data_IF_499550679092
#
_entry.id   IF_499550679092
#
_cell.length_a   1.000
_cell.length_b   1.000
_cell.length_c   1.000
_cell.angle_alpha   90.00
_cell.angle_beta   90.00
_cell.angle_gamma   90.00
#
_symmetry.space_group_name_H-M   'P 1'
#
loop_
_entity.id
_entity.type
_entity.pdbx_description
1 polymer ?
#
# COMPACT_ATOMS: atom_id res chain seq x y z
N UNK A 1 -4.91 -7.94 20.15
CA UNK A 1 -5.43 -7.82 18.74
C UNK A 1 -6.52 -6.72 18.88
N UNK A 2 -7.14 -5.64 18.43
CA UNK A 2 -7.53 -4.31 18.40
C UNK A 2 -9.18 -5.54 18.13
N UNK A 3 -10.42 -4.75 19.15
CA UNK A 3 -11.19 -5.40 18.73
C UNK A 3 -12.17 -4.57 17.41
N UNK A 4 -12.76 -4.83 16.60
CA UNK A 4 -13.13 -4.26 15.29
C UNK A 4 -14.80 -4.26 15.51
N UNK A 5 -15.75 -3.54 15.05
CA UNK A 5 -17.11 -3.32 14.86
C UNK A 5 -17.34 -2.58 13.69
N UNK A 6 -18.50 -2.26 13.75
CA UNK A 6 -19.19 -1.84 12.15
C UNK A 6 -18.76 -0.36 12.78
N UNK A 7 -18.91 0.56 11.54
CA UNK A 7 -18.12 1.69 11.55
C UNK A 7 -16.39 2.32 12.22
N UNK A 8 -15.27 0.82 12.72
CA UNK A 8 -14.32 0.83 12.41
C UNK A 8 -13.70 1.24 11.22
N UNK A 9 -12.83 2.09 11.06
CA UNK A 9 -11.81 2.85 10.19
C UNK A 9 -10.21 2.20 10.82
N UNK A 10 -9.34 1.23 10.20
CA UNK A 10 -8.19 0.84 10.43
C UNK A 10 -7.35 -0.01 9.51
N UNK A 11 -6.05 -0.17 9.63
CA UNK A 11 -5.57 -1.36 8.50
C UNK A 11 -5.93 -2.63 9.33
N UNK A 12 -5.83 -2.97 10.44
CA UNK A 12 -6.48 -3.90 11.22
C UNK A 12 -8.07 -4.78 10.29
N UNK A 13 -9.06 -3.76 9.83
CA UNK A 13 -10.37 -3.79 9.08
C UNK A 13 -9.85 -4.54 7.73
N UNK A 14 -8.71 -3.85 6.83
CA UNK A 14 -8.15 -4.07 5.61
C UNK A 14 -7.49 -5.49 5.83
N UNK A 15 -7.03 -6.33 6.67
CA UNK A 15 -6.09 -7.69 7.34
C UNK A 15 -7.94 -8.26 7.32
N UNK A 16 -8.24 -8.19 8.02
CA UNK A 16 -10.12 -8.80 8.19
C UNK A 16 -10.63 -9.12 6.72
N UNK A 17 -10.44 -7.64 5.87
CA UNK A 17 -11.41 -7.70 4.81
C UNK A 17 -10.49 -8.79 3.52
N UNK A 18 -9.33 -8.72 3.95
CA UNK A 18 -8.37 -9.28 2.82
C UNK A 18 -8.49 -11.03 3.17
N UNK A 19 -9.00 -11.68 4.84
CA UNK A 19 -8.58 -12.66 5.50
C UNK A 19 -10.46 -13.60 5.15
N UNK A 20 -11.32 -12.21 5.22
CA UNK A 20 -12.96 -12.59 4.90
C UNK A 20 -12.82 -13.24 3.23
N UNK A 21 -11.79 -12.27 2.29
CA UNK A 21 -12.23 -12.88 0.95
C UNK A 21 -11.60 -13.85 0.42
N UNK A 22 -10.31 -14.13 0.76
CA UNK A 22 -9.47 -15.86 0.85
C UNK A 22 -10.12 -16.41 1.67
N UNK A 23 -11.49 -16.60 2.54
CA UNK A 23 -12.16 -17.39 2.93
C UNK A 23 -13.38 -17.85 2.05
N UNK A 24 -13.79 -16.76 0.78
CA UNK A 24 -14.69 -16.76 0.18
C UNK A 24 -16.19 -16.07 0.40
N UNK A 25 -15.91 -14.85 1.02
CA UNK A 25 -17.17 -13.87 1.20
C UNK A 25 -16.62 -13.03 -0.15
N UNK A 26 -17.38 -12.73 -0.80
CA UNK A 26 -16.99 -11.68 -2.19
C UNK A 26 -17.84 -10.10 -1.16
N UNK A 27 -16.33 -9.58 -0.59
CA UNK A 27 -16.86 -8.51 -0.83
C UNK A 27 -15.38 -7.16 -1.11
N UNK A 28 -16.37 -6.07 -0.72
CA UNK A 28 -14.85 -4.87 -1.35
C UNK A 28 -13.75 -5.37 0.00
N UNK A 29 -12.53 -5.38 -0.51
CA UNK A 29 -11.62 -5.43 0.71
C UNK A 29 -10.88 -3.55 0.71
N UNK A 30 -10.89 -2.72 1.86
CA UNK A 30 -10.72 -1.93 2.63
C UNK A 30 -10.38 -1.85 4.02
N UNK A 31 -9.90 -0.82 3.91
CA UNK A 31 -10.19 -0.15 5.91
C UNK A 31 -11.34 -0.07 6.50
N UNK A 32 -12.45 -0.06 6.03
CA UNK A 32 -13.65 0.61 6.79
C UNK A 32 -14.80 -0.52 6.90
N UNK A 33 -15.12 -0.83 7.98
CA UNK A 33 -15.96 -1.85 8.46
C UNK A 33 -17.14 -1.08 7.83
N UNK A 34 -17.60 -2.25 6.89
CA UNK A 34 -19.11 -1.78 6.22
C UNK A 34 -20.00 -2.33 6.92
N UNK A 35 -21.54 -2.24 6.52
CA UNK A 35 -22.76 -2.98 6.80
C UNK A 35 -22.45 -4.61 6.07
N UNK A 36 -21.39 -4.57 4.99
CA UNK A 36 -21.45 -6.00 4.24
C UNK A 36 -20.26 -6.64 4.91
N UNK A 37 -19.36 -5.94 5.43
CA UNK A 37 -18.39 -6.94 6.25
C UNK A 37 -18.53 -7.14 7.89
N UNK A 38 -19.71 -6.13 8.52
CA UNK A 38 -20.63 -6.74 8.97
C UNK A 38 -21.99 -8.36 9.44
N UNK A 39 -22.40 -8.55 7.74
CA UNK A 39 -22.97 -9.37 7.79
C UNK A 39 -21.99 -10.72 7.67
N UNK A 40 -21.22 -10.33 6.39
CA UNK A 40 -19.73 -11.32 6.74
C UNK A 40 -19.11 -11.72 7.74
N UNK A 41 -18.95 -11.28 8.74
CA UNK A 41 -18.41 -11.66 10.04
C UNK A 41 -19.34 -12.10 10.75
N UNK A 42 -20.62 -11.77 11.06
CA UNK A 42 -21.69 -12.56 11.33
C UNK A 42 -22.18 -13.76 10.73
N UNK A 43 -22.18 -14.28 9.27
CA UNK A 43 -21.87 -15.22 8.96
C UNK A 43 -20.81 -16.11 8.82
N UNK A 44 -19.66 -15.50 9.10
CA UNK A 44 -18.46 -16.33 9.87
C UNK A 44 -18.27 -17.29 10.90
N UNK A 45 -18.84 -16.24 11.79
CA UNK A 45 -19.16 -16.59 13.27
C UNK A 45 -20.41 -17.17 13.37
N UNK A 46 -21.11 -17.69 12.92
CA UNK A 46 -22.34 -18.50 12.83
C UNK A 46 -21.67 -19.94 12.30
N UNK A 47 -20.93 -19.92 11.29
CA UNK A 47 -20.42 -21.08 10.63
C UNK A 47 -19.51 -21.23 11.38
N UNK A 48 -18.78 -20.85 12.18
CA UNK A 48 -17.58 -21.48 12.87
C UNK A 48 -18.23 -21.64 14.59
N UNK A 49 -19.66 -21.66 14.80
CA UNK A 49 -20.48 -21.82 16.25
C UNK A 49 -19.31 -20.72 17.11
N UNK A 50 -19.23 -19.51 16.96
CA UNK A 50 -19.09 -18.45 17.94
C UNK A 50 -20.42 -17.61 18.47
N UNK A 51 -20.34 -16.70 19.02
CA UNK A 51 -21.27 -15.54 19.30
C UNK A 51 -21.33 -14.73 17.42
N UNK A 52 -22.70 -14.60 17.73
CA UNK A 52 -22.77 -14.19 16.46
C UNK A 52 -23.50 -12.66 16.94
N UNK A 53 -22.26 -11.87 16.99
CA UNK A 53 -22.44 -10.24 17.25
C UNK A 53 -21.77 -9.77 16.35
N UNK A 54 -20.93 -9.95 15.49
CA UNK A 54 -20.95 -8.55 14.66
C UNK A 54 -19.17 -8.37 14.77
N UNK A 55 -19.03 -8.79 16.22
CA UNK A 55 -17.59 -7.85 17.08
C UNK A 55 -17.11 -9.26 16.41
N UNK A 56 -15.36 -8.42 16.40
CA UNK A 56 -14.32 -9.40 15.54
C UNK A 56 -13.14 -8.86 16.79
N UNK A 57 -13.80 -9.59 18.27
CA UNK A 57 -13.18 -9.61 19.52
C UNK A 57 -11.81 -10.76 19.05
N UNK A 58 -11.33 -11.63 20.17
CA UNK A 58 -10.19 -12.30 20.64
C UNK A 58 -10.49 -13.96 19.88
N UNK A 59 -11.73 -13.95 20.30
CA UNK A 59 -12.41 -15.69 19.97
C UNK A 59 -12.37 -15.59 18.02
N UNK A 60 -13.09 -14.13 17.61
CA UNK A 60 -13.42 -14.59 16.55
C UNK A 60 -11.75 -14.88 15.39
N UNK A 61 -10.56 -13.78 16.03
CA UNK A 61 -9.48 -13.39 15.46
C UNK A 61 -9.16 -14.87 15.49
N UNK A 62 -8.92 -15.23 16.95
CA UNK A 62 -7.83 -16.67 16.93
C UNK A 62 -8.54 -17.86 15.54
N UNK A 63 -9.97 -17.89 15.77
CA UNK A 63 -10.56 -18.71 14.25
C UNK A 63 -10.11 -18.23 13.03
N UNK A 64 -10.29 -16.86 12.72
CA UNK A 64 -10.13 -16.52 11.24
C UNK A 64 -8.48 -16.85 11.46
N UNK A 65 -8.04 -16.90 12.03
CA UNK A 65 -5.83 -16.84 11.62
C UNK A 65 -5.89 -17.96 11.60
N UNK A 66 -6.40 -19.23 12.28
CA UNK A 66 -6.59 -21.05 12.34
C UNK A 66 -7.29 -21.37 10.89
N UNK A 67 -8.27 -20.19 10.67
CA UNK A 67 -8.43 -20.65 8.76
C UNK A 67 -7.80 -20.38 7.64
N UNK A 68 -7.55 -19.55 7.85
CA UNK A 68 -6.95 -18.51 6.91
C UNK A 68 -5.14 -19.33 6.75
N UNK A 69 -4.49 -19.75 7.37
CA UNK A 69 -3.66 -20.64 7.52
C UNK A 69 -2.36 -19.58 6.74
N UNK A 70 -1.56 -19.28 7.42
CA UNK A 70 -0.20 -18.49 7.06
C UNK A 70 0.61 -19.00 6.12
N UNK A 71 0.70 -18.42 4.78
CA UNK A 71 2.20 -19.07 3.90
C UNK A 71 3.28 -18.62 4.94
N UNK A 72 4.41 -19.46 4.79
CA UNK A 72 5.72 -18.91 4.86
C UNK A 72 6.02 -18.05 6.19
N UNK A 73 7.45 -18.14 6.93
CA UNK A 73 7.45 -17.50 7.69
C UNK A 73 7.61 -15.73 7.64
N UNK A 74 6.63 -14.92 7.71
CA UNK A 74 6.67 -13.79 7.40
C UNK A 74 7.28 -13.05 7.93
N UNK A 75 8.32 -13.33 8.92
CA UNK A 75 9.11 -12.28 9.86
C UNK A 75 10.35 -11.52 8.46
N UNK A 76 10.46 -12.67 7.58
CA UNK A 76 11.64 -12.10 6.88
C UNK A 76 11.50 -11.11 5.89
N UNK A 77 10.25 -10.86 5.77
CA UNK A 77 9.11 -9.83 4.77
C UNK A 77 8.97 -8.51 5.80
N UNK A 78 9.21 -8.28 6.69
CA UNK A 78 9.00 -7.12 7.68
C UNK A 78 9.84 -6.29 7.91
N UNK A 79 9.63 -4.86 7.71
CA UNK A 79 10.81 -4.14 8.62
C UNK A 79 11.16 -4.20 9.55
N UNK A 80 12.89 -3.97 9.71
CA UNK A 80 13.43 -4.53 11.10
C UNK A 80 13.95 -3.11 11.54
N UNK A 81 14.52 -3.03 12.70
CA UNK A 81 14.53 -2.02 13.80
C UNK A 81 15.71 -1.66 12.71
N UNK A 82 17.37 -2.47 12.17
CA UNK A 82 18.33 -2.59 11.54
C UNK A 82 18.05 -1.76 10.05
N UNK A 83 16.98 -1.76 9.61
CA UNK A 83 16.51 -1.42 8.62
C UNK A 83 16.61 -0.12 8.51
N UNK A 84 15.87 0.68 9.74
CA UNK A 84 15.46 2.13 9.92
C UNK A 84 16.76 3.01 10.34
N UNK A 85 17.66 1.73 11.24
CA UNK A 85 19.25 2.77 11.69
C UNK A 85 20.22 2.55 10.34
N UNK A 86 20.14 1.33 9.36
CA UNK A 86 20.82 1.59 8.03
C UNK A 86 20.49 2.48 6.94
N UNK A 87 19.23 2.82 7.21
CA UNK A 87 18.44 4.30 6.16
C UNK A 87 18.89 5.84 7.28
N UNK A 88 18.74 6.14 8.25
CA UNK A 88 19.54 6.65 9.44
C UNK A 88 21.07 6.98 9.15
N UNK A 89 22.05 6.44 8.80
CA UNK A 89 23.18 6.14 8.83
C UNK A 89 23.63 6.75 7.31
N UNK A 90 22.42 6.14 5.97
CA UNK A 90 22.84 6.11 4.92
C UNK A 90 22.76 7.73 4.56
N UNK A 91 21.42 8.41 4.97
CA UNK A 91 20.93 9.62 4.64
C UNK A 91 21.62 10.82 5.81
N UNK A 92 22.01 10.27 6.47
CA UNK A 92 23.00 10.86 7.90
C UNK A 92 21.31 11.70 8.88
N UNK A 93 20.38 11.06 9.19
CA UNK A 93 19.26 11.33 9.52
C UNK A 93 19.30 10.84 10.95
N UNK A 94 18.56 11.49 11.71
CA UNK A 94 18.26 11.33 13.15
C UNK A 94 17.70 9.61 13.45
N UNK A 95 17.77 8.53 13.71
CA UNK A 95 16.92 7.54 13.79
C UNK A 95 15.24 7.89 14.44
N UNK A 96 15.32 8.86 15.05
CA UNK A 96 13.97 9.42 15.73
C UNK A 96 13.42 10.04 14.54
N UNK A 97 13.82 10.80 13.57
CA UNK A 97 13.54 11.29 12.59
C UNK A 97 12.57 10.27 11.73
N UNK A 98 13.41 8.93 11.09
CA UNK A 98 13.22 7.86 10.64
C UNK A 98 11.75 6.89 11.01
N UNK A 99 12.06 7.13 12.38
CA UNK A 99 11.00 5.99 12.88
C UNK A 99 9.77 6.52 12.96
N UNK A 100 9.44 8.23 12.99
CA UNK A 100 8.32 9.01 12.67
C UNK A 100 8.22 9.03 11.52
N UNK A 101 8.91 9.33 10.71
CA UNK A 101 8.40 8.96 9.11
C UNK A 101 7.82 7.57 9.21
N UNK A 102 8.35 6.48 9.30
CA UNK A 102 7.92 5.38 9.47
C UNK A 102 6.49 4.95 10.22
N UNK A 103 6.15 5.78 11.20
CA UNK A 103 4.89 5.35 11.90
C UNK A 103 3.47 6.84 10.96
N UNK A 104 4.39 7.51 9.81
CA UNK A 104 3.13 8.58 9.97
C UNK A 104 3.22 8.01 8.36
N UNK A 105 3.71 7.88 7.38
CA UNK A 105 3.99 8.15 5.60
C UNK A 105 4.03 6.07 5.47
N UNK A 106 4.37 5.20 6.12
CA UNK A 106 3.97 3.79 5.61
C UNK A 106 2.73 3.46 6.08
N UNK A 107 1.87 2.46 5.41
CA UNK A 107 0.87 2.13 5.55
C UNK A 107 0.82 1.30 6.71
N UNK A 108 2.03 0.89 7.21
CA UNK A 108 2.23 -0.20 8.30
C UNK A 108 2.77 -1.46 7.41
N UNK A 109 1.71 -1.91 6.54
CA UNK A 109 1.64 -3.43 6.04
C UNK A 109 1.98 -3.32 4.47
N UNK A 110 3.69 -3.49 3.74
CA UNK A 110 4.05 -3.42 2.99
C UNK A 110 3.64 -4.70 1.92
N UNK A 111 2.90 -5.83 2.47
CA UNK A 111 2.90 -6.91 1.53
C UNK A 111 0.86 -7.61 2.48
N UNK A 112 0.20 -8.04 1.26
CA UNK A 112 -1.14 -8.59 1.58
C UNK A 112 -0.88 -10.39 2.31
N UNK A 113 -1.90 -10.52 2.61
CA UNK A 113 -1.72 -11.83 3.68
C UNK A 113 -1.28 -13.20 2.48
N UNK A 114 -1.40 -12.80 0.71
CA UNK A 114 -0.78 -13.84 0.35
C UNK A 114 0.67 -13.34 -0.18
N UNK A 115 1.08 -12.63 0.77
CA UNK A 115 2.81 -12.00 0.20
C UNK A 115 3.12 -11.91 -0.79
N UNK A 116 2.05 -10.94 -1.77
CA UNK A 116 2.04 -9.95 -2.65
C UNK A 116 2.69 -8.46 -2.05
N UNK A 117 3.22 -7.65 -3.00
CA UNK A 117 3.68 -6.21 -2.13
C UNK A 117 1.90 -6.08 -2.32
N UNK A 118 1.71 -5.02 -1.28
CA UNK A 118 0.30 -3.98 -1.17
C UNK A 118 0.58 -3.16 -2.60
N UNK A 119 -0.44 -2.79 -3.16
CA UNK A 119 -0.41 -1.91 -4.52
C UNK A 119 -1.78 -1.04 -4.60
N UNK A 120 -1.77 -0.02 -4.81
CA UNK A 120 -2.82 0.64 -5.76
C UNK A 120 -2.21 0.61 -7.23
N UNK A 121 -3.02 0.13 -8.24
CA UNK A 121 -3.19 0.56 -9.71
C UNK A 121 -4.02 1.86 -10.29
N UNK A 122 -3.31 2.47 -10.88
CA UNK A 122 -3.95 3.87 -11.24
C UNK A 122 -4.33 4.03 -12.70
N UNK A 123 -5.19 3.23 -13.14
CA UNK A 123 -5.60 3.44 -15.01
C UNK A 123 -5.80 4.64 -15.62
N UNK A 124 -5.29 5.53 -14.51
CA UNK A 124 -5.21 7.16 -15.75
C UNK A 124 -4.14 7.20 -15.52
N UNK A 125 -2.82 6.56 -14.46
CA UNK A 125 -1.65 6.52 -15.17
C UNK A 125 -1.27 5.75 -16.46
N UNK A 126 -1.96 4.13 -16.33
CA UNK A 126 -1.73 3.34 -17.21
C UNK A 126 -2.24 4.00 -18.68
N UNK A 127 -3.33 5.40 -18.84
CA UNK A 127 -3.37 5.73 -20.13
C UNK A 127 -2.33 6.46 -20.35
N UNK A 128 -1.92 7.17 -19.38
CA UNK A 128 -0.54 8.04 -19.89
C UNK A 128 0.87 7.32 -20.13
N UNK A 129 1.06 6.17 -19.34
CA UNK A 129 2.11 5.41 -19.68
C UNK A 129 2.58 4.58 -21.20
N UNK A 130 1.00 4.21 -21.10
CA UNK A 130 0.79 3.96 -22.60
C UNK A 130 0.87 5.20 -23.73
N UNK A 131 0.70 6.40 -23.83
CA UNK A 131 1.06 6.98 -24.37
C UNK A 131 2.52 7.95 -24.71
N UNK A 132 3.15 7.62 -23.32
CA UNK A 132 4.63 7.98 -23.64
C UNK A 132 5.26 6.42 -24.21
N UNK A 133 4.80 5.71 -24.04
CA UNK A 133 5.20 4.06 -25.31
C UNK A 133 4.64 4.47 -26.46
N UNK A 134 4.33 5.60 -27.32
CA UNK A 134 3.57 5.45 -28.44
C UNK A 134 2.55 4.32 -29.02
N UNK A 135 1.55 3.92 -27.68
CA UNK A 135 0.54 2.89 -27.84
C UNK A 135 -1.05 3.98 -27.85
N UNK A 136 -1.81 4.16 -28.27
CA UNK A 136 -2.87 5.12 -28.17
C UNK A 136 -3.93 4.16 -27.67
N UNK A 137 -4.10 4.48 -26.29
CA UNK A 137 -5.00 3.69 -25.42
C UNK A 137 -6.61 3.80 -26.11
N UNK A 138 -7.03 4.76 -26.76
CA UNK A 138 -8.29 4.70 -27.07
C UNK A 138 -8.73 3.58 -28.02
N UNK A 139 -7.84 2.93 -28.27
CA UNK A 139 -7.57 1.92 -29.22
C UNK A 139 -8.33 0.92 -28.19
N UNK A 140 -7.81 0.32 -27.25
CA UNK A 140 -8.03 -0.07 -26.70
C UNK A 140 -9.35 0.09 -25.15
N UNK A 141 -9.81 1.67 -25.18
CA UNK A 141 -10.69 1.95 -24.04
C UNK A 141 -12.18 1.61 -24.33
N UNK A 142 -12.64 0.71 -23.46
CA UNK A 142 -14.14 0.07 -24.24
C UNK A 142 -15.03 -0.30 -22.87
N UNK A 143 -15.73 -0.40 -22.54
CA UNK A 143 -16.80 -0.73 -21.57
C UNK A 143 -16.12 -1.72 -20.95
N UNK A 144 -15.55 -3.11 -21.88
CA UNK A 144 -14.95 -4.35 -20.66
C UNK A 144 -13.95 -3.84 -19.75
N UNK A 145 -13.37 -2.64 -20.25
CA UNK A 145 -11.86 -2.48 -19.28
C UNK A 145 -11.80 -1.11 -18.61
N UNK A 146 -12.94 -0.44 -18.74
CA UNK A 146 -13.36 0.82 -17.82
C UNK A 146 -12.62 0.91 -16.62
N UNK A 147 -12.53 -0.10 -16.24
CA UNK A 147 -12.12 -0.11 -14.14
C UNK A 147 -10.10 -0.04 -14.44
N UNK A 148 -9.82 0.10 -15.52
CA UNK A 148 -8.38 -0.77 -16.07
C UNK A 148 -7.71 0.40 -16.55
N UNK A 149 -8.75 1.23 -17.58
CA UNK A 149 -8.06 2.17 -18.28
C UNK A 149 -9.10 3.41 -18.68
N UNK A 150 -8.45 3.98 -18.06
CA UNK A 150 -9.34 5.35 -18.25
C UNK A 150 -8.91 6.93 -18.43
N UNK A 151 -9.28 7.82 -18.80
CA UNK A 151 -8.08 9.18 -18.70
C UNK A 151 -8.15 10.24 -17.85
N UNK A 152 -9.06 10.16 -16.94
CA UNK A 152 -9.44 11.03 -15.81
C UNK A 152 -9.17 10.24 -14.55
N UNK A 153 -8.62 11.13 -13.34
CA UNK A 153 -8.60 10.07 -11.96
C UNK A 153 -10.29 10.06 -11.52
N UNK A 154 -10.06 9.17 -11.05
CA UNK A 154 -11.10 8.56 -10.46
C UNK A 154 -10.95 7.51 -9.07
N UNK A 155 -11.71 7.62 -7.94
CA UNK A 155 -11.38 6.66 -7.23
C UNK A 155 -12.46 5.32 -7.02
N UNK A 156 -13.38 5.62 -8.21
CA UNK A 156 -14.72 4.68 -8.27
C UNK A 156 -14.37 3.08 -8.57
N UNK A 157 -12.99 2.91 -9.40
CA UNK A 157 -12.51 1.52 -9.49
C UNK A 157 -11.64 1.01 -8.92
N UNK A 158 -11.81 1.71 -7.71
CA UNK A 158 -10.73 1.20 -6.48
C UNK A 158 -10.93 -0.42 -5.86
N UNK A 159 -10.58 -1.25 -5.69
CA UNK A 159 -11.38 -2.60 -5.23
C UNK A 159 -10.17 -2.87 -3.62
N UNK A 160 -9.27 -2.54 -3.57
CA UNK A 160 -7.93 -2.71 -2.73
C UNK A 160 -7.27 -4.36 -2.60
N UNK A 161 -6.71 -4.11 -1.89
CA UNK A 161 -6.33 -5.65 -1.20
C UNK A 161 -5.78 -6.84 -2.57
N UNK A 162 -5.87 -7.68 -2.50
CA UNK A 162 -5.76 -8.63 -3.91
C UNK A 162 -6.02 -8.45 -5.26
N UNK A 163 -7.63 -7.54 -4.69
CA UNK A 163 -8.16 -7.62 -5.96
C UNK A 163 -7.10 -6.05 -7.34
N UNK A 164 -6.31 -5.50 -6.36
CA UNK A 164 -5.47 -4.63 -7.33
C UNK A 164 -4.87 -4.95 -8.19
N UNK A 165 -4.80 -6.61 -7.77
CA UNK A 165 -3.87 -7.26 -8.87
C UNK A 165 -4.16 -7.83 -10.06
N UNK A 166 -5.61 -8.05 -9.64
CA UNK A 166 -6.68 -8.48 -10.66
C UNK A 166 -6.31 -7.64 -11.74
N UNK A 167 -6.85 -6.59 -11.19
CA UNK A 167 -6.81 -5.09 -12.19
C UNK A 167 -5.40 -4.30 -13.07
N UNK A 168 -3.97 -5.26 -11.98
CA UNK A 168 -2.98 -4.63 -12.58
C UNK A 168 -2.63 -6.32 -13.68
N UNK A 169 -3.05 -7.57 -13.27
CA UNK A 169 -2.86 -8.34 -14.41
C UNK A 169 -3.49 -8.39 -15.76
N UNK A 170 -4.88 -7.51 -15.83
CA UNK A 170 -5.54 -7.33 -17.12
C UNK A 170 -5.07 -6.40 -17.49
N UNK A 171 -4.62 -5.14 -17.12
CA UNK A 171 -3.86 -4.17 -18.03
C UNK A 171 -2.00 -4.43 -18.20
N UNK A 172 -2.10 -5.28 -17.99
CA UNK A 172 -0.57 -6.05 -18.20
C UNK A 172 -1.00 -7.04 -19.67
N UNK A 173 -2.08 -7.38 -19.41
CA UNK A 173 -2.56 -8.58 -20.63
C UNK A 173 -3.67 -7.65 -21.79
N UNK A 174 -3.75 -6.69 -21.83
CA UNK A 174 -4.75 -5.45 -22.19
C UNK A 174 -4.30 -5.57 -24.01
N UNK A 175 -2.96 -5.74 -23.98
CA UNK A 175 -2.28 -5.75 -25.52
C UNK A 175 -1.24 -6.68 -25.58
N UNK A 176 -1.38 -6.84 -27.03
CA UNK A 176 -0.51 -8.13 -27.13
C UNK A 176 1.38 -7.71 -27.02
N UNK A 177 1.38 -6.34 -27.27
CA UNK A 177 3.44 -5.69 -27.22
C UNK A 177 3.37 -5.42 -25.89
N UNK A 178 4.90 -6.31 -25.51
CA UNK A 178 5.54 -6.36 -24.28
C UNK A 178 5.53 -4.98 -23.29
N UNK A 179 5.34 -3.79 -24.13
CA UNK A 179 4.92 -2.33 -23.62
C UNK A 179 4.06 -2.36 -22.38
N UNK A 180 3.15 -3.02 -22.46
CA UNK A 180 1.65 -2.70 -21.46
C UNK A 180 2.09 -3.33 -20.38
N UNK A 181 2.92 -4.31 -20.10
CA UNK A 181 3.36 -4.93 -19.10
C UNK A 181 4.12 -4.04 -18.20
N UNK A 182 5.15 -2.72 -19.02
CA UNK A 182 6.23 -2.01 -18.22
C UNK A 182 5.16 -0.94 -18.03
N UNK A 183 4.33 -0.31 -18.88
CA UNK A 183 3.27 0.35 -18.81
C UNK A 183 2.09 0.06 -17.27
N UNK A 184 1.83 -0.92 -17.15
CA UNK A 184 0.82 -1.18 -16.24
C UNK A 184 1.57 -1.56 -14.60
N UNK A 185 3.37 -2.00 -14.89
CA UNK A 185 3.89 -2.06 -13.54
C UNK A 185 4.14 -0.65 -13.38
N UNK A 186 4.36 0.30 -14.17
CA UNK A 186 4.59 1.58 -13.96
C UNK A 186 3.32 2.82 -13.08
N UNK A 187 1.95 2.00 -13.57
CA UNK A 187 1.03 2.71 -13.16
C UNK A 187 0.24 2.43 -11.72
N UNK A 188 1.16 1.58 -11.16
CA UNK A 188 0.83 1.17 -9.27
C UNK A 188 1.95 2.01 -8.55
N UNK A 189 1.45 1.86 -7.27
CA UNK A 189 2.02 2.11 -6.57
C UNK A 189 2.41 1.17 -5.86
N UNK A 190 3.51 0.86 -4.87
CA UNK A 190 4.18 -0.72 -4.58
C UNK A 190 4.72 0.02 -3.26
N UNK A 191 4.40 -1.13 -2.16
CA UNK A 191 4.81 -1.68 -0.63
C UNK A 191 4.36 -0.88 0.31
N UNK A 192 5.31 -0.46 1.14
CA UNK A 192 4.44 0.09 2.97
C UNK A 192 4.19 1.67 2.48
N UNK A 193 5.21 2.46 1.59
CA UNK A 193 5.71 3.53 1.54
C UNK A 193 4.84 4.31 -0.29
N UNK A 194 4.27 3.55 -0.52
CA UNK A 194 3.42 3.44 -1.69
C UNK A 194 4.23 3.90 -2.76
N UNK A 195 5.04 3.96 -3.24
CA UNK A 195 6.08 4.69 -4.06
C UNK A 195 5.84 4.00 -5.77
N UNK A 196 5.44 5.35 -6.49
CA UNK A 196 4.76 4.75 -7.86
C UNK A 196 6.07 3.99 -8.79
N UNK A 197 5.77 2.99 -9.34
CA UNK A 197 6.58 2.30 -10.35
C UNK A 197 7.11 2.96 -11.20
N UNK A 198 6.46 4.34 -12.18
CA UNK A 198 7.14 5.15 -13.40
C UNK A 198 7.88 5.80 -12.58
N UNK A 199 8.53 5.41 -11.12
CA UNK A 199 9.60 6.51 -11.00
C UNK A 199 10.78 5.84 -10.78
N UNK A 200 10.41 4.55 -11.24
CA UNK A 200 11.60 3.45 -11.17
C UNK A 200 13.22 4.12 -11.72
N UNK A 201 13.31 4.12 -12.97
CA UNK A 201 14.63 4.47 -13.59
C UNK A 201 14.98 5.82 -13.16
N UNK A 202 14.27 6.78 -12.81
CA UNK A 202 14.71 8.10 -12.12
C UNK A 202 15.09 8.45 -10.95
N UNK A 203 14.73 7.16 -9.47
CA UNK A 203 15.51 6.74 -8.77
C UNK A 203 16.48 5.97 -8.78
N UNK A 204 16.84 5.18 -9.60
CA UNK A 204 17.85 4.66 -10.58
C UNK A 204 18.21 2.48 -9.83
N UNK A 205 16.62 2.37 -10.25
CA UNK A 205 16.63 1.14 -10.96
C UNK A 205 16.51 1.03 -12.08
N UNK A 206 17.25 -0.45 -12.36
CA UNK A 206 17.52 -0.63 -14.00
C UNK A 206 16.18 0.00 -14.41
N UNK A 207 15.14 -0.61 -14.59
CA UNK A 207 13.78 -0.61 -15.03
C UNK A 207 12.37 -1.16 -14.06
N UNK A 208 11.54 -1.04 -14.65
CA UNK A 208 10.14 -0.90 -13.53
C UNK A 208 10.40 -2.01 -13.10
N UNK A 209 10.53 -3.26 -13.64
CA UNK A 209 10.66 -4.51 -13.73
C UNK A 209 11.59 -4.65 -12.31
N UNK A 210 12.93 -4.54 -12.55
CA UNK A 210 13.71 -4.32 -11.41
C UNK A 210 13.06 -3.78 -10.31
N UNK A 211 12.55 -2.66 -10.22
CA UNK A 211 11.88 -1.96 -8.81
C UNK A 211 11.19 -2.87 -8.46
N UNK A 212 10.17 -3.36 -8.99
CA UNK A 212 8.40 -4.58 -8.77
C UNK A 212 9.54 -5.49 -8.29
N UNK A 213 10.52 -5.92 -8.38
CA UNK A 213 11.62 -7.62 -7.74
C UNK A 213 11.86 -7.15 -6.86
N UNK A 214 12.29 -5.87 -6.29
CA UNK A 214 12.86 -5.69 -4.93
C UNK A 214 11.52 -5.30 -4.58
N UNK A 215 10.44 -4.88 -4.92
CA UNK A 215 9.12 -4.48 -3.57
C UNK A 215 9.02 -5.63 -3.12
N UNK A 216 8.87 -7.07 -4.31
CA UNK A 216 8.64 -8.69 -3.65
C UNK A 216 9.99 -8.66 -2.47
N UNK A 217 10.74 -8.60 -2.49
CA UNK A 217 11.57 -9.13 -1.74
C UNK A 217 11.80 -8.75 -0.20
N UNK A 218 11.29 -8.01 0.29
CA UNK A 218 10.86 -7.17 1.69
C UNK A 218 10.57 -5.95 2.12
N UNK A 219 10.11 -5.37 3.32
CA UNK A 219 9.70 -4.02 3.74
C UNK A 219 10.79 -3.15 3.66
N UNK A 220 12.26 -3.78 4.07
CA UNK A 220 13.52 -3.10 3.84
C UNK A 220 13.49 -2.45 2.28
N UNK A 221 13.36 -3.01 1.12
CA UNK A 221 13.54 -3.01 -0.46
C UNK A 221 12.12 -1.01 -0.25
N UNK A 222 11.02 -1.60 0.31
CA UNK A 222 10.15 -0.60 0.30
C UNK A 222 10.94 0.86 0.65
N UNK A 223 11.26 0.43 1.86
CA UNK A 223 12.17 1.88 2.61
C UNK A 223 13.55 2.00 1.60
N UNK A 224 13.99 1.24 0.88
CA UNK A 224 15.02 1.73 0.25
C UNK A 224 14.82 2.40 -0.84
N UNK A 225 13.47 2.08 -1.70
CA UNK A 225 12.75 2.62 -2.59
C UNK A 225 12.22 4.04 -2.64
N UNK A 226 11.93 4.44 -1.10
CA UNK A 226 11.19 5.34 -0.49
C UNK A 226 11.96 6.36 -0.27
N UNK A 227 13.45 5.96 0.29
CA UNK A 227 14.91 6.87 0.60
C UNK A 227 15.49 7.40 -0.59
N UNK A 228 15.31 6.41 -2.17
CA UNK A 228 16.11 6.80 -3.25
C UNK A 228 14.94 7.99 -3.76
N UNK A 229 13.56 8.11 -3.34
CA UNK A 229 12.68 8.99 -3.99
C UNK A 229 12.83 10.22 -3.10
N UNK A 230 13.03 10.06 -1.69
CA UNK A 230 13.06 11.29 -1.07
C UNK A 230 14.53 11.84 -1.72
N UNK A 231 15.13 11.40 -2.01
CA UNK A 231 16.84 12.03 -2.04
C UNK A 231 16.48 12.92 -3.62
N UNK A 232 16.42 11.96 -4.53
CA UNK A 232 15.70 12.40 -6.19
C UNK A 232 15.19 13.70 -5.89
N UNK A 233 13.88 13.73 -5.10
CA UNK A 233 13.11 15.00 -4.92
C UNK A 233 13.58 16.17 -3.63
N UNK A 234 15.11 16.09 -3.44
CA UNK A 234 15.78 17.06 -2.44
C UNK A 234 14.83 16.82 -0.73
N UNK A 235 14.21 15.98 -0.43
CA UNK A 235 13.11 16.02 0.55
C UNK A 235 14.40 15.43 1.67
N UNK A 236 14.95 14.84 1.44
CA UNK A 236 15.92 14.67 2.51
C UNK A 236 16.15 15.61 3.78
N UNK A 237 16.63 17.12 3.02
CA UNK A 237 17.40 17.72 4.27
C UNK A 237 16.20 18.68 4.88
N UNK A 238 14.61 18.47 4.28
CA UNK A 238 13.31 19.01 4.75
C UNK A 238 13.40 17.92 6.67
N UNK A 239 13.99 16.40 6.60
CA UNK A 239 13.96 15.38 7.07
C UNK A 239 15.33 15.60 8.22
N UNK A 240 16.15 16.43 7.76
CA UNK A 240 17.84 16.66 8.44
C UNK A 240 17.19 18.04 9.40
N UNK A 241 16.79 18.94 9.15
CA UNK A 241 16.15 20.10 9.48
C UNK A 241 14.92 19.68 10.19
N UNK A 242 14.47 19.11 10.45
CA UNK A 242 12.85 18.45 10.53
C UNK A 242 12.12 19.80 10.19
N UNK A 243 11.84 19.62 9.51
CA UNK A 243 10.82 20.46 8.47
C UNK A 243 10.07 20.14 8.34
N UNK A 244 9.21 19.83 9.17
CA UNK A 244 8.08 18.41 9.15
C UNK A 244 6.86 18.92 7.80
N UNK A 245 6.70 20.12 8.06
CA UNK A 245 5.60 20.85 7.02
C UNK A 245 5.95 20.81 5.49
N UNK A 246 7.06 21.21 5.49
CA UNK A 246 7.65 21.33 4.23
C UNK A 246 7.85 19.87 3.55
N UNK A 247 8.66 18.38 4.19
CA UNK A 247 8.35 17.51 4.28
C UNK A 247 7.40 17.14 3.77
N UNK A 248 5.93 17.12 4.83
CA UNK A 248 5.11 16.77 4.64
C UNK A 248 4.12 17.29 3.12
N UNK A 249 4.31 18.51 3.04
CA UNK A 249 4.40 19.35 1.26
C UNK A 249 4.59 18.89 -0.15
N UNK A 250 5.67 18.41 0.71
CA UNK A 250 6.90 17.35 -0.31
C UNK A 250 6.40 16.10 -1.06
N UNK A 251 6.00 15.41 -0.05
CA UNK A 251 5.74 14.13 0.09
C UNK A 251 4.71 13.59 -0.33
N UNK A 252 3.23 14.12 0.50
CA UNK A 252 2.12 14.18 0.56
C UNK A 252 0.93 14.97 -0.25
N UNK A 253 1.47 16.06 -0.82
CA UNK A 253 1.40 17.32 -1.65
C UNK A 253 0.82 18.59 -1.04
N UNK A 254 0.09 19.75 -1.64
CA UNK A 254 -0.40 20.61 -1.22
C UNK A 254 -1.51 20.70 -0.31
N UNK A 255 -2.62 19.79 -0.46
CA UNK A 255 -3.48 18.97 0.70
C UNK A 255 -3.05 18.35 2.14
N UNK A 256 -1.49 18.20 2.40
CA UNK A 256 -1.27 17.53 3.44
C UNK A 256 -1.45 18.71 4.65
N UNK A 257 -2.41 19.69 4.95
CA UNK A 257 -2.90 20.06 6.25
C UNK A 257 -4.29 19.45 6.69
N UNK A 258 -4.44 19.39 5.33
CA UNK A 258 -6.26 18.31 6.65
C UNK A 258 -6.13 16.83 6.74
N UNK A 259 -4.99 16.56 6.23
CA UNK A 259 -4.80 15.26 6.95
C UNK A 259 -3.78 15.38 8.31
N UNK A 260 -3.34 16.26 8.52
CA UNK A 260 -2.44 17.07 9.67
C UNK A 260 -0.93 16.24 9.43
N UNK A 261 -0.60 15.66 8.64
CA UNK A 261 0.90 15.18 8.27
C UNK A 261 1.72 15.75 9.29
N UNK A 262 1.99 16.97 8.92
CA UNK A 262 3.25 17.65 10.28
C UNK A 262 2.93 17.18 10.90
N UNK A 263 2.25 17.58 11.88
CA UNK A 263 1.48 17.67 13.24
C UNK A 263 1.51 16.02 13.84
N UNK A 264 1.40 14.92 12.74
CA UNK A 264 1.35 14.05 13.01
C UNK A 264 2.89 13.48 13.17
N UNK A 265 4.00 13.73 11.85
CA UNK A 265 5.22 13.86 12.42
C UNK A 265 5.89 14.52 12.87
N UNK A 266 5.69 15.61 14.11
CA UNK A 266 6.31 16.09 14.33
C UNK A 266 5.83 15.35 15.95
N UNK A 267 4.83 14.73 16.44
CA UNK A 267 4.13 14.64 17.04
C UNK A 267 5.47 12.71 17.48
N UNK A 268 5.25 12.20 16.42
CA UNK A 268 5.85 11.00 16.22
C UNK A 268 7.38 11.21 16.67
N UNK A 269 8.02 12.29 16.25
CA UNK A 269 9.55 12.45 16.30
C UNK A 269 9.94 12.89 17.55
N UNK A 270 8.99 13.78 18.62
CA UNK A 270 8.76 13.83 19.66
C UNK A 270 8.72 12.47 21.01
N UNK A 271 7.93 11.68 19.98
CA UNK A 271 7.91 10.19 20.93
C UNK A 271 8.98 9.22 20.82
N UNK A 272 9.99 9.36 19.62
CA UNK A 272 10.96 8.72 19.60
C UNK A 272 12.07 9.61 19.78
N UNK A 273 12.54 10.93 20.40
CA UNK A 273 13.33 11.46 20.84
C UNK A 273 13.64 11.54 21.90
N UNK A 274 12.80 11.30 22.99
CA UNK A 274 12.57 11.31 23.98
C UNK A 274 12.48 9.20 24.96
N UNK A 275 12.91 8.91 23.65
CA UNK A 275 12.89 7.01 24.36
C UNK A 275 14.61 6.39 23.43
#
# INVERSE_FOLDING_TARGET
MKLLKHYTKSSEVLTLCEILYKLGYDIKISDSFTLEVDAAVKDFQKKNSLVVDGIVGVKTWAVLMQKSTPPVNTTDKFLKEIDLINFANQYGLELAAVKAVNEVESSGKGFLINNKPKILFEGHIFWNELKKRGIDPNIYYNSSHKDVLYPKWTKIYYQGGVKEYERLNEAMTLGADPKFKDAALSSASWGSFQIMGFNAKSIGYIDVTDFVSKMEMNEGEHLKAFGKFLEKNGLIVYLKNKNWASFARGYNGPGYKQNKYDEKLAKAYAKYSNN
#
